data_IF_412761051457
#
_entry.id   IF_412761051457
#
_cell.length_a   1.000
_cell.length_b   1.000
_cell.length_c   1.000
_cell.angle_alpha   90.00
_cell.angle_beta   90.00
_cell.angle_gamma   90.00
#
_symmetry.space_group_name_H-M   'P 1'
#
loop_
_entity.id
_entity.type
_entity.pdbx_description
1 polymer ?
#
# COMPACT_ATOMS: atom_id res chain seq x y z
N UNK A 1 13.79 4.52 3.02
CA UNK A 1 14.91 3.84 3.30
C UNK A 1 14.68 2.57 3.00
N UNK A 2 15.24 2.22 1.53
CA UNK A 2 15.15 0.89 0.94
C UNK A 2 16.27 0.09 0.74
N UNK A 3 17.37 0.20 2.21
CA UNK A 3 18.40 -1.21 2.24
C UNK A 3 18.06 -2.21 2.74
N UNK A 4 18.58 -3.34 2.59
CA UNK A 4 18.12 -4.95 3.35
C UNK A 4 17.11 -4.42 4.73
N UNK A 5 17.85 -3.97 5.50
CA UNK A 5 17.01 -3.36 7.02
C UNK A 5 16.57 -1.83 6.74
N UNK A 6 16.24 -1.94 5.66
CA UNK A 6 15.14 -0.54 5.32
C UNK A 6 13.80 -0.31 6.22
N UNK A 7 13.93 -0.45 7.72
CA UNK A 7 12.92 0.16 8.04
C UNK A 7 12.72 1.80 8.56
N UNK A 8 12.22 2.16 8.82
CA UNK A 8 11.51 3.71 9.41
C UNK A 8 11.44 3.85 10.88
N UNK A 9 10.99 2.85 11.33
CA UNK A 9 11.05 2.65 12.30
C UNK A 9 10.65 0.78 12.89
N UNK A 10 11.73 0.74 13.71
CA UNK A 10 12.05 -1.30 14.14
C UNK A 10 11.20 -1.05 15.94
N UNK A 11 10.59 -1.90 16.13
CA UNK A 11 10.36 -2.28 17.48
C UNK A 11 10.77 -3.84 18.20
N UNK A 12 11.45 -3.86 18.83
CA UNK A 12 11.91 -5.11 19.56
C UNK A 12 11.71 -5.30 21.23
N UNK A 13 11.33 -6.21 21.71
CA UNK A 13 10.69 -6.09 23.15
C UNK A 13 10.44 -5.28 23.99
N UNK A 14 9.97 -4.11 22.95
CA UNK A 14 9.17 -2.58 23.64
C UNK A 14 7.59 -2.77 24.68
N UNK A 15 7.53 -2.29 24.88
CA UNK A 15 6.20 -2.17 25.95
C UNK A 15 5.38 -0.83 25.77
N UNK A 16 4.48 -0.69 26.25
CA UNK A 16 3.63 1.03 26.16
C UNK A 16 4.00 2.26 25.45
N UNK A 17 4.30 0.98 24.11
CA UNK A 17 4.74 2.38 22.71
C UNK A 17 3.73 2.91 22.04
N UNK A 18 4.29 4.78 22.46
CA UNK A 18 3.15 5.45 21.89
C UNK A 18 4.07 5.73 20.46
N UNK A 19 3.10 5.89 19.22
CA UNK A 19 3.86 6.64 17.59
C UNK A 19 2.11 7.11 17.28
N UNK A 20 2.52 8.11 17.52
CA UNK A 20 1.92 9.37 16.82
C UNK A 20 2.03 10.53 15.90
N UNK A 21 1.38 10.55 15.23
CA UNK A 21 1.45 11.60 14.13
C UNK A 21 2.78 11.51 13.04
N UNK A 22 2.90 10.65 13.02
CA UNK A 22 4.32 10.38 12.26
C UNK A 22 3.99 10.22 10.95
N UNK A 23 5.03 10.81 9.88
CA UNK A 23 4.91 10.52 8.36
C UNK A 23 6.18 9.24 8.21
N UNK A 24 5.19 8.11 7.53
CA UNK A 24 6.48 7.06 7.48
C UNK A 24 6.07 6.89 5.83
N UNK A 25 7.23 7.37 5.32
CA UNK A 25 6.99 7.80 3.33
C UNK A 25 8.13 7.05 3.00
N UNK A 26 8.35 6.08 1.74
CA UNK A 26 8.83 5.85 0.72
C UNK A 26 10.29 4.88 1.64
N UNK A 27 9.73 3.77 2.22
CA UNK A 27 10.42 2.75 2.84
C UNK A 27 10.39 1.56 2.63
N UNK A 28 11.37 0.20 2.96
CA UNK A 28 11.07 -0.51 2.14
C UNK A 28 10.10 -1.51 3.74
N UNK A 29 9.74 -0.69 5.15
CA UNK A 29 8.95 -1.33 6.00
C UNK A 29 9.05 -0.10 7.01
N UNK A 30 7.12 0.51 6.73
CA UNK A 30 7.34 2.18 8.04
C UNK A 30 7.23 1.36 9.27
N UNK A 31 6.19 0.70 9.40
CA UNK A 31 7.45 0.05 11.11
C UNK A 31 7.38 -1.51 11.01
N UNK A 32 7.98 -1.91 11.77
CA UNK A 32 8.59 -3.63 11.95
C UNK A 32 8.14 -3.63 13.40
N UNK A 33 7.59 -4.55 13.79
CA UNK A 33 6.93 -5.12 15.25
C UNK A 33 7.45 -7.06 15.51
N UNK A 34 8.49 -6.35 16.39
CA UNK A 34 8.81 -8.11 16.95
C UNK A 34 8.22 -8.22 18.27
N UNK A 35 7.77 -9.05 18.63
CA UNK A 35 7.57 -8.96 20.37
C UNK A 35 7.00 -7.99 21.03
N UNK A 36 6.52 -6.86 20.30
CA UNK A 36 5.57 -5.63 20.39
C UNK A 36 4.40 -5.55 21.03
N UNK A 37 3.94 -5.32 21.86
CA UNK A 37 3.99 -5.47 23.64
C UNK A 37 4.53 -6.82 23.79
N UNK A 38 5.26 -6.88 24.53
CA UNK A 38 6.47 -7.86 25.55
C UNK A 38 5.54 -8.72 26.65
N UNK A 39 4.93 -7.92 27.23
CA UNK A 39 4.05 -7.58 28.34
C UNK A 39 2.61 -7.95 28.08
N UNK A 40 2.21 -8.74 28.44
CA UNK A 40 0.47 -9.13 28.63
C UNK A 40 -0.32 -8.19 28.62
N UNK A 41 -0.20 -7.29 29.34
CA UNK A 41 -0.80 -6.22 30.24
C UNK A 41 -0.66 -4.73 29.19
N UNK A 42 0.14 -5.11 28.55
CA UNK A 42 0.58 -3.26 27.87
C UNK A 42 0.09 -3.38 26.64
N UNK A 43 -0.07 -2.13 26.01
CA UNK A 43 -0.64 -1.88 25.19
C UNK A 43 0.15 -0.74 24.38
N UNK A 44 0.11 -1.18 22.84
CA UNK A 44 0.88 -0.22 21.69
C UNK A 44 -0.19 0.19 21.15
N UNK A 45 0.23 1.71 21.08
CA UNK A 45 -0.89 2.84 20.28
C UNK A 45 -0.09 3.21 19.19
N UNK A 46 -0.55 3.24 18.08
CA UNK A 46 -0.42 4.12 16.55
C UNK A 46 -1.68 4.85 16.52
N UNK A 47 -1.45 6.29 16.83
CA UNK A 47 -2.51 6.82 16.37
C UNK A 47 -2.10 8.12 15.35
N UNK A 48 -3.21 8.01 14.34
CA UNK A 48 -3.35 9.34 13.28
C UNK A 48 -2.34 9.37 12.58
N UNK A 49 -1.03 8.58 12.42
CA UNK A 49 0.44 8.09 11.45
C UNK A 49 0.00 8.17 10.04
N UNK A 50 1.21 8.22 9.16
CA UNK A 50 0.36 8.05 7.90
C UNK A 50 2.03 7.07 7.02
N UNK A 51 1.21 5.91 6.64
CA UNK A 51 2.11 4.80 6.01
C UNK A 51 1.69 5.50 4.62
N UNK A 52 2.62 5.69 4.05
CA UNK A 52 2.60 6.05 2.65
C UNK A 52 4.07 5.46 1.39
N UNK A 53 3.15 4.79 0.44
CA UNK A 53 4.47 4.72 -0.64
C UNK A 53 5.62 4.03 -0.08
N UNK A 54 5.50 2.89 0.91
CA UNK A 54 6.62 1.62 1.17
C UNK A 54 6.20 0.48 0.73
N UNK A 55 6.84 -0.48 0.91
CA UNK A 55 6.74 -2.00 0.71
C UNK A 55 6.11 -2.14 0.86
N UNK A 56 6.07 -1.90 2.22
CA UNK A 56 5.33 -2.55 3.24
C UNK A 56 4.61 -1.66 4.70
N UNK A 57 3.72 -1.06 4.74
CA UNK A 57 3.08 -0.07 5.50
C UNK A 57 3.97 -0.85 7.26
N UNK A 58 2.83 -1.54 7.57
CA UNK A 58 3.21 -2.25 9.02
C UNK A 58 3.96 -3.73 8.74
N UNK A 59 4.67 -4.57 9.48
CA UNK A 59 5.50 -5.57 9.45
C UNK A 59 5.28 -6.07 10.69
N UNK A 60 4.65 -7.23 11.45
CA UNK A 60 4.18 -7.46 12.19
C UNK A 60 4.77 -9.39 12.00
N UNK A 61 5.56 -9.30 13.95
CA UNK A 61 5.61 -10.79 13.68
C UNK A 61 4.39 -11.54 14.39
N UNK A 62 3.93 -13.21 14.08
CA UNK A 62 2.85 -13.11 13.92
C UNK A 62 2.06 -13.15 15.64
N UNK A 63 3.35 -13.46 16.55
CA UNK A 63 3.01 -13.35 18.18
C UNK A 63 2.43 -12.00 18.57
N UNK A 64 2.82 -10.84 18.05
CA UNK A 64 2.57 -9.45 18.20
C UNK A 64 1.11 -8.96 18.55
N UNK A 65 0.64 -8.79 19.19
CA UNK A 65 -0.48 -8.63 19.85
C UNK A 65 -0.61 -7.24 20.29
N UNK A 66 -2.29 -6.73 20.73
CA UNK A 66 -2.31 -5.95 22.44
C UNK A 66 -1.80 -4.55 21.07
N UNK A 67 -1.48 -4.11 20.24
CA UNK A 67 -1.60 -2.87 19.15
C UNK A 67 -2.62 -2.45 19.11
N UNK A 68 -2.79 -1.02 19.24
CA UNK A 68 -4.12 -0.54 19.15
C UNK A 68 -3.89 0.41 17.73
N UNK A 69 -4.45 0.14 16.18
CA UNK A 69 -4.34 1.11 15.42
C UNK A 69 -5.38 2.00 14.95
N UNK A 70 -5.86 2.89 15.46
CA UNK A 70 -6.24 4.11 15.09
C UNK A 70 -6.22 5.07 14.63
N UNK A 71 -7.16 6.09 13.64
CA UNK A 71 -6.88 7.15 12.83
C UNK A 71 -5.79 7.15 11.79
N UNK A 72 -5.15 6.30 11.38
CA UNK A 72 -4.08 5.57 10.88
C UNK A 72 -4.40 6.20 9.22
N UNK A 73 -3.50 6.35 8.60
CA UNK A 73 -3.67 6.45 7.18
C UNK A 73 -2.59 6.09 6.07
N UNK A 74 -3.10 4.65 5.49
CA UNK A 74 -2.46 3.61 5.10
C UNK A 74 -2.55 4.14 3.51
N UNK A 75 -1.23 4.79 2.91
CA UNK A 75 -1.66 5.15 1.64
C UNK A 75 -0.58 4.57 0.60
N UNK A 76 -1.01 3.99 -0.40
CA UNK A 76 -0.41 3.21 -1.62
C UNK A 76 0.47 2.59 -1.51
N UNK A 77 0.71 2.03 0.16
CA UNK A 77 1.87 0.70 0.39
C UNK A 77 1.72 -0.32 -0.40
N UNK A 78 2.49 -0.93 -0.83
CA UNK A 78 2.70 -2.16 -1.62
C UNK A 78 1.93 -3.50 -1.50
N UNK A 79 2.20 -3.71 0.05
CA UNK A 79 1.40 -4.09 1.11
C UNK A 79 0.84 -3.13 2.40
N UNK A 80 -0.12 -3.13 2.46
CA UNK A 80 -0.58 -2.25 3.72
C UNK A 80 0.03 -3.08 5.05
N UNK A 81 -0.34 -4.27 5.08
CA UNK A 81 0.08 -4.79 6.32
C UNK A 81 0.51 -6.15 6.07
N UNK A 82 1.73 -6.61 6.46
CA UNK A 82 2.26 -8.11 6.19
C UNK A 82 2.13 -8.80 8.05
N UNK A 83 2.59 -9.91 7.82
CA UNK A 83 2.92 -11.22 8.66
C UNK A 83 4.22 -11.81 8.29
N UNK A 84 4.96 -11.14 9.03
CA UNK A 84 6.84 -12.16 8.57
C UNK A 84 6.45 -13.26 9.40
N UNK A 85 6.82 -14.50 8.61
CA UNK A 85 7.17 -15.94 8.86
C UNK A 85 6.00 -16.80 9.49
N UNK A 86 6.12 -17.54 9.73
CA UNK A 86 5.18 -18.52 10.05
C UNK A 86 4.13 -18.38 11.25
N UNK A 87 2.93 -18.83 11.40
CA UNK A 87 2.24 -18.68 12.21
C UNK A 87 0.49 -17.49 11.69
N UNK A 88 -0.41 -17.80 12.74
CA UNK A 88 -1.57 -16.91 12.46
C UNK A 88 -1.09 -15.61 13.27
N UNK A 89 -1.56 -14.61 12.54
CA UNK A 89 -1.77 -12.96 12.98
C UNK A 89 -2.07 -13.04 14.48
N UNK A 90 -1.35 -12.13 15.50
CA UNK A 90 -1.90 -12.09 16.94
C UNK A 90 -2.90 -11.29 16.87
N UNK A 91 -3.36 -11.07 18.15
CA UNK A 91 -4.56 -10.40 17.88
C UNK A 91 -4.53 -8.50 18.30
N UNK A 92 -4.35 -7.71 17.46
CA UNK A 92 -4.45 -6.61 17.05
C UNK A 92 -5.82 -6.20 16.89
N UNK A 93 -5.84 -4.90 17.44
CA UNK A 93 -7.10 -3.95 17.02
C UNK A 93 -7.00 -2.56 16.11
N UNK A 94 -7.98 -3.14 14.99
CA UNK A 94 -7.44 -2.27 13.54
C UNK A 94 -8.87 -0.99 13.82
N UNK A 95 -9.75 -1.13 14.78
CA UNK A 95 -10.85 -0.40 15.19
C UNK A 95 -11.37 -0.25 16.50
N UNK A 96 -10.80 1.01 17.03
CA UNK A 96 -10.71 1.48 18.50
C UNK A 96 -12.07 2.50 18.98
N UNK A 97 -12.99 2.43 20.12
CA UNK A 97 -13.50 3.47 20.47
C UNK A 97 -14.42 3.90 19.10
N UNK A 98 -14.47 3.27 18.12
CA UNK A 98 -15.29 3.59 17.16
C UNK A 98 -14.62 4.36 16.23
N UNK A 99 -13.47 4.23 16.02
CA UNK A 99 -12.43 4.95 15.51
C UNK A 99 -11.99 4.06 14.54
N UNK A 100 -11.98 3.68 13.26
CA UNK A 100 -11.12 3.09 12.42
C UNK A 100 -9.85 3.35 11.51
N UNK A 101 -9.18 3.25 10.39
CA UNK A 101 -7.72 3.82 10.05
C UNK A 101 -8.76 4.04 8.11
N UNK A 102 -7.61 5.00 7.73
CA UNK A 102 -8.00 5.04 6.19
C UNK A 102 -6.92 3.89 5.60
N UNK A 103 -7.77 3.84 4.53
CA UNK A 103 -7.37 2.11 3.34
C UNK A 103 -6.93 2.62 2.09
N UNK A 104 -6.24 2.94 1.69
CA UNK A 104 -6.42 4.06 0.04
C UNK A 104 -6.78 2.21 -1.19
N UNK A 105 -6.66 0.84 -0.28
CA UNK A 105 -7.42 0.07 -1.69
C UNK A 105 -8.78 -0.72 -0.50
N UNK A 106 -9.23 0.43 0.17
CA UNK A 106 -10.92 0.08 0.77
C UNK A 106 -11.49 0.34 -0.65
N UNK A 107 -12.07 -0.48 -0.77
CA UNK A 107 -13.40 -0.49 -1.92
C UNK A 107 -14.81 -0.75 -1.36
N UNK A 108 -14.91 0.51 -0.43
CA UNK A 108 -16.23 0.25 0.29
C UNK A 108 -17.13 1.21 -0.16
N UNK A 109 -18.15 1.99 0.75
CA UNK A 109 -18.92 3.22 0.23
C UNK A 109 -19.64 3.23 1.88
N UNK A 110 -19.99 4.72 1.85
CA UNK A 110 -20.07 4.97 3.09
C UNK A 110 -22.00 5.62 2.58
N UNK A 111 -23.14 5.55 2.85
CA UNK A 111 -24.19 6.10 2.42
C UNK A 111 -25.03 6.35 3.57
N UNK A 112 -24.59 6.56 4.70
CA UNK A 112 -25.08 7.43 5.77
C UNK A 112 -23.95 9.26 5.56
N UNK A 113 -23.02 8.84 5.19
CA UNK A 113 -22.44 10.20 4.42
C UNK A 113 -21.80 10.27 6.51
N UNK A 114 -21.56 9.61 7.10
CA UNK A 114 -21.03 10.01 8.25
C UNK A 114 -19.35 9.91 8.29
N UNK A 115 -18.63 9.77 6.98
CA UNK A 115 -17.35 9.74 6.91
C UNK A 115 -16.88 8.15 7.26
N UNK A 116 -17.19 7.50 7.47
CA UNK A 116 -16.97 5.81 7.72
C UNK A 116 -17.62 5.08 6.81
N UNK A 117 -16.60 3.96 6.38
CA UNK A 117 -17.14 3.02 5.71
C UNK A 117 -18.26 2.06 6.24
N UNK A 118 -19.28 2.01 5.69
CA UNK A 118 -20.23 0.78 5.87
C UNK A 118 -19.84 -0.38 5.49
N UNK A 119 -18.75 -0.97 4.76
CA UNK A 119 -18.06 -2.15 4.72
C UNK A 119 -16.94 -2.72 5.76
N UNK A 120 -16.44 -3.43 6.33
CA UNK A 120 -15.27 -3.81 6.93
C UNK A 120 -14.15 -3.67 5.86
N UNK A 121 -13.23 -2.88 6.51
CA UNK A 121 -11.82 -3.64 5.61
C UNK A 121 -11.33 -4.26 5.86
N UNK A 122 -10.54 -5.66 4.94
CA UNK A 122 -9.88 -7.11 5.25
C UNK A 122 -9.25 -7.04 4.33
N UNK A 123 -7.69 -7.26 5.05
CA UNK A 123 -6.83 -7.55 4.30
C UNK A 123 -6.48 -9.09 4.25
N UNK A 124 -6.98 -9.33 2.53
CA UNK A 124 -7.37 -10.47 2.14
C UNK A 124 -7.07 -10.96 0.91
N UNK A 125 -5.81 -10.88 0.24
CA UNK A 125 -5.10 -10.70 -1.08
C UNK A 125 -5.22 -12.15 -1.08
N UNK A 126 -5.98 -12.75 -2.05
CA UNK A 126 -5.37 -13.96 -2.53
C UNK A 126 -4.51 -14.36 -3.65
N UNK A 127 -3.71 -13.23 -4.29
CA UNK A 127 -2.87 -13.66 -5.43
C UNK A 127 -1.37 -13.41 -4.10
N UNK A 128 -1.57 -12.89 -3.08
CA UNK A 128 -0.60 -13.05 -1.86
C UNK A 128 -0.27 -14.25 -1.35
N UNK A 129 -1.23 -14.93 -1.00
CA UNK A 129 -1.28 -16.00 -0.70
C UNK A 129 -0.58 -17.46 -2.12
N UNK A 130 -1.04 -17.06 -3.07
CA UNK A 130 -0.73 -17.71 -4.26
C UNK A 130 0.65 -17.42 -4.13
N UNK A 131 1.48 -16.27 -4.51
CA UNK A 131 3.05 -16.43 -4.21
C UNK A 131 3.66 -16.25 -3.14
N UNK A 132 3.00 -16.85 -1.85
CA UNK A 132 3.82 -17.08 -1.18
C UNK A 132 4.25 -19.38 -1.24
N UNK A 133 3.27 -19.31 -1.75
CA UNK A 133 3.62 -20.50 -2.15
C UNK A 133 4.04 -20.84 -3.44
N UNK A 134 3.62 -20.32 -4.33
CA UNK A 134 4.48 -20.54 -5.69
C UNK A 134 5.35 -19.15 -5.88
N UNK A 135 6.84 -18.86 -5.57
CA UNK A 135 7.27 -17.97 -5.72
C UNK A 135 7.91 -16.86 -7.22
N UNK A 136 7.41 -18.31 -8.01
CA UNK A 136 7.89 -17.66 -9.64
C UNK A 136 6.26 -16.73 -10.23
N UNK A 137 5.04 -16.55 -9.49
CA UNK A 137 4.17 -15.82 -9.37
C UNK A 137 4.69 -14.35 -9.28
N UNK A 138 5.76 -13.86 -8.71
CA UNK A 138 6.22 -12.76 -8.69
C UNK A 138 6.36 -11.97 -10.08
N UNK A 139 6.74 -12.59 -10.89
CA UNK A 139 6.45 -12.51 -12.93
C UNK A 139 5.53 -11.79 -13.01
N UNK A 140 4.34 -11.82 -12.26
CA UNK A 140 2.83 -10.86 -12.27
C UNK A 140 2.22 -10.03 -11.36
N UNK A 141 3.06 -9.95 -10.53
CA UNK A 141 3.27 -8.61 -9.68
C UNK A 141 3.21 -7.02 -10.44
N UNK A 142 1.96 -6.35 -10.24
CA UNK A 142 1.40 -5.08 -10.69
C UNK A 142 0.51 -5.43 -12.09
N UNK A 143 0.53 -6.72 -12.24
CA UNK A 143 -0.36 -6.88 -13.51
C UNK A 143 -2.00 -7.03 -13.13
N UNK A 144 -2.43 -6.15 -14.43
CA UNK A 144 -3.86 -6.40 -14.40
C UNK A 144 -4.49 -8.02 -13.99
N UNK A 145 -3.99 -8.74 -14.60
CA UNK A 145 -4.39 -10.33 -13.83
C UNK A 145 -3.90 -10.68 -12.36
N UNK A 146 -3.43 -10.03 -11.93
CA UNK A 146 -3.98 -10.06 -10.41
C UNK A 146 -4.57 -8.96 -10.42
N UNK A 147 -5.58 -7.98 -10.16
CA UNK A 147 -6.15 -7.30 -10.05
C UNK A 147 -7.87 -8.41 -10.53
N UNK A 148 -7.10 -8.91 -11.39
CA UNK A 148 -8.83 -10.05 -12.00
C UNK A 148 -8.55 -11.05 -10.98
N UNK A 149 -7.84 -12.02 -10.42
CA UNK A 149 -7.89 -13.00 -9.88
C UNK A 149 -8.24 -12.53 -8.45
N UNK A 150 -7.77 -11.32 -7.56
CA UNK A 150 -8.10 -11.29 -6.38
C UNK A 150 -9.85 -10.73 -6.86
N UNK A 151 -10.43 -9.74 -7.42
CA UNK A 151 -11.64 -9.36 -7.81
C UNK A 151 -12.62 -10.31 -7.75
N UNK A 152 -12.16 -11.71 -8.99
CA UNK A 152 -12.57 -12.98 -8.58
C UNK A 152 -12.91 -13.59 -7.07
N UNK A 153 -11.77 -13.63 -6.88
CA UNK A 153 -12.17 -14.46 -5.43
C UNK A 153 -13.02 -13.56 -4.39
N UNK A 154 -13.01 -12.52 -4.44
CA UNK A 154 -14.54 -11.44 -3.91
C UNK A 154 -15.85 -12.23 -3.49
N UNK A 155 -15.97 -12.99 -5.29
CA UNK A 155 -17.03 -13.57 -5.13
C UNK A 155 -17.30 -15.18 -4.80
N UNK A 156 -16.47 -15.55 -4.72
CA UNK A 156 -16.07 -17.34 -4.05
C UNK A 156 -15.20 -17.12 -2.66
N UNK A 157 -16.52 -16.79 -1.64
CA UNK A 157 -15.82 -17.15 0.06
C UNK A 157 -15.25 -18.35 0.34
N UNK A 158 -14.93 -19.58 -0.44
CA UNK A 158 -14.54 -20.62 -0.24
C UNK A 158 -12.83 -20.62 -0.17
N UNK A 159 -12.94 -19.84 -1.19
CA UNK A 159 -11.22 -19.99 -1.95
C UNK A 159 -10.50 -18.76 -1.10
N UNK A 160 -11.14 -17.44 -0.69
CA UNK A 160 -10.89 -16.47 0.23
C UNK A 160 -9.63 -16.66 1.42
N UNK A 161 -8.50 -16.39 1.64
CA UNK A 161 -8.10 -17.14 2.64
C UNK A 161 -7.92 -15.94 3.83
N UNK A 162 -8.00 -16.21 5.03
CA UNK A 162 -8.52 -15.67 6.55
C UNK A 162 -7.73 -14.09 6.57
N UNK A 163 -8.33 -13.28 6.63
CA UNK A 163 -7.85 -11.81 6.86
C UNK A 163 -6.55 -12.22 7.87
N UNK A 164 -5.75 -10.99 7.27
CA UNK A 164 -4.28 -10.64 8.19
C UNK A 164 -5.51 -10.20 9.52
N UNK A 165 -5.86 -9.43 9.26
CA UNK A 165 -6.57 -8.22 10.12
C UNK A 165 -7.92 -7.84 9.68
N UNK A 166 -9.03 -7.42 10.47
CA UNK A 166 -10.15 -6.78 9.84
C UNK A 166 -10.17 -5.12 10.91
N UNK A 167 -10.90 -4.08 9.83
CA UNK A 167 -11.29 -2.98 10.24
C UNK A 167 -12.78 -2.70 9.99
N UNK A 168 -13.33 -3.07 10.78
CA UNK A 168 -14.75 -2.46 11.08
C UNK A 168 -15.79 -1.37 11.38
N UNK A 169 -14.84 -0.42 11.15
CA UNK A 169 -15.13 1.30 10.77
C UNK A 169 -14.06 1.57 9.67
N UNK A 170 -13.93 1.90 8.91
CA UNK A 170 -12.79 1.62 7.70
C UNK A 170 -13.24 3.45 7.71
N UNK A 171 -12.04 4.42 7.48
CA UNK A 171 -12.04 6.05 7.59
C UNK A 171 -12.45 5.96 5.90
N UNK A 172 -13.24 7.41 5.29
CA UNK A 172 -13.13 7.49 4.17
C UNK A 172 -12.28 8.47 3.57
N UNK A 173 -11.70 9.62 4.70
CA UNK A 173 -10.44 10.07 4.41
C UNK A 173 -9.46 10.11 4.82
N UNK A 174 -8.40 10.47 4.31
CA UNK A 174 -6.94 10.03 5.11
C UNK A 174 -6.77 11.16 5.78
N UNK A 175 -5.95 10.88 7.40
CA UNK A 175 -5.47 12.11 7.89
C UNK A 175 -4.34 12.54 7.31
N UNK A 176 -3.92 13.92 7.10
CA UNK A 176 -2.42 14.07 6.52
C UNK A 176 -1.94 14.77 7.77
N UNK A 177 -0.61 14.53 8.14
CA UNK A 177 0.47 14.81 9.25
C UNK A 177 0.56 16.38 9.16
N UNK A 178 0.26 16.84 10.52
CA UNK A 178 0.67 18.26 10.45
C UNK A 178 2.32 18.39 10.11
N UNK A 179 2.39 19.38 9.26
CA UNK A 179 4.03 19.71 8.71
C UNK A 179 4.59 18.99 7.67
N UNK A 180 3.76 18.31 7.22
CA UNK A 180 4.18 16.93 6.03
C UNK A 180 4.47 18.48 4.98
N UNK A 181 5.52 18.10 4.33
CA UNK A 181 6.62 19.08 3.22
C UNK A 181 5.36 19.03 2.42
N UNK A 182 4.89 20.17 1.55
CA UNK A 182 4.07 20.30 0.78
C UNK A 182 4.07 19.84 -0.62
N UNK A 183 3.26 18.91 -1.27
CA UNK A 183 3.60 17.66 -2.32
C UNK A 183 4.07 19.19 -3.49
N UNK A 184 5.40 18.85 -3.62
CA UNK A 184 6.04 19.66 -4.75
C UNK A 184 5.09 19.52 -5.89
N UNK A 185 3.90 20.16 -6.16
CA UNK A 185 3.45 20.19 -7.46
C UNK A 185 4.67 20.05 -8.51
N UNK A 186 4.92 19.24 -9.05
CA UNK A 186 5.66 19.08 -10.63
C UNK A 186 5.06 20.24 -11.16
N UNK A 187 5.94 21.34 -11.19
CA UNK A 187 5.66 22.41 -12.41
C UNK A 187 5.50 21.82 -13.99
N UNK A 188 4.61 21.29 -14.15
CA UNK A 188 4.01 20.97 -16.03
C UNK A 188 5.51 20.99 -16.28
N UNK A 189 6.29 20.47 -16.46
CA UNK A 189 7.62 20.24 -17.33
C UNK A 189 7.91 19.31 -17.92
N UNK A 190 7.17 17.93 -17.43
CA UNK A 190 6.91 16.58 -18.05
C UNK A 190 6.17 16.66 -19.38
N UNK A 191 5.00 17.77 -19.50
CA UNK A 191 4.43 17.68 -20.32
C UNK A 191 4.71 18.31 -21.93
N UNK A 192 5.58 19.39 -21.98
CA UNK A 192 6.68 19.85 -22.90
C UNK A 192 7.44 19.02 -23.55
N UNK A 193 8.04 18.00 -22.32
CA UNK A 193 8.59 17.11 -23.29
C UNK A 193 7.94 15.86 -23.52
N UNK A 194 6.88 15.22 -22.88
CA UNK A 194 5.60 14.44 -24.06
C UNK A 194 5.53 14.68 -25.21
N UNK A 195 4.94 16.20 -25.59
CA UNK A 195 4.52 17.01 -26.38
C UNK A 195 5.71 17.01 -27.56
N UNK A 196 7.04 17.35 -27.14
CA UNK A 196 7.71 17.01 -27.76
C UNK A 196 8.54 16.49 -28.97
N UNK A 197 8.26 14.93 -27.66
CA UNK A 197 8.62 13.78 -28.38
C UNK A 197 7.64 13.12 -29.57
N UNK A 198 5.83 13.54 -29.21
CA UNK A 198 5.16 13.36 -30.07
C UNK A 198 5.23 14.32 -31.31
N UNK A 199 5.68 14.99 -31.69
CA UNK A 199 5.91 15.95 -32.42
C UNK A 199 7.26 15.54 -33.14
N UNK A 200 8.02 15.02 -32.63
CA UNK A 200 9.75 14.21 -33.26
C UNK A 200 9.49 12.98 -33.96
N UNK A 201 8.44 12.50 -33.82
CA UNK A 201 8.39 11.59 -33.82
C UNK A 201 6.97 11.55 -35.41
N UNK A 202 6.04 12.23 -35.21
CA UNK A 202 5.16 12.54 -36.50
C UNK A 202 5.99 13.15 -37.19
N UNK A 203 6.79 13.47 -37.33
CA UNK A 203 7.63 14.66 -38.52
C UNK A 203 8.34 13.53 -38.84
N UNK A 204 9.13 12.18 -38.12
CA UNK A 204 10.02 11.22 -38.53
C UNK A 204 9.17 10.32 -39.37
N UNK A 205 8.01 9.88 -39.16
CA UNK A 205 7.18 9.11 -39.80
C UNK A 205 6.50 9.80 -41.16
N UNK A 206 6.09 11.22 -40.70
CA UNK A 206 5.56 11.57 -42.29
C UNK A 206 7.07 11.76 -43.58
N UNK A 207 8.45 12.03 -42.73
CA UNK A 207 9.44 12.11 -43.93
C UNK A 207 9.91 10.77 -44.54
N UNK A 208 9.35 9.20 -43.98
CA UNK A 208 9.76 7.99 -44.57
C UNK A 208 9.53 8.34 -45.99
N UNK A 209 7.66 8.39 -46.82
CA UNK A 209 7.70 8.72 -47.87
C UNK A 209 8.35 9.28 -48.73
N UNK A 210 9.36 10.26 -48.37
CA UNK A 210 10.12 11.50 -48.95
C UNK A 210 11.60 10.85 -49.32
N UNK A 211 11.92 9.69 -48.44
CA UNK A 211 13.15 9.41 -48.26
C UNK A 211 12.80 8.36 -49.54
N UNK A 212 12.33 7.36 -49.84
CA UNK A 212 11.94 6.27 -50.97
C UNK A 212 11.61 7.05 -52.80
N UNK A 213 11.68 8.10 -52.29
CA UNK A 213 11.46 8.99 -54.16
C UNK A 213 13.19 9.32 -54.41
N UNK A 214 14.00 9.26 -54.13
CA UNK A 214 15.46 9.32 -54.81
C UNK A 214 15.40 8.45 -56.28
N UNK A 215 14.88 8.70 -56.94
CA UNK A 215 15.32 7.79 -58.01
C UNK A 215 16.63 7.41 -58.96
N UNK A 216 17.42 6.63 -58.95
CA UNK A 216 18.41 6.85 -60.03
C UNK A 216 18.04 6.97 -61.43
N UNK A 217 18.61 8.11 -61.94
CA UNK A 217 19.12 8.69 -63.40
C UNK A 217 20.20 7.79 -63.98
N UNK A 218 19.80 6.99 -64.37
CA UNK A 218 20.70 6.36 -65.66
C UNK A 218 21.10 6.98 -66.66
N UNK A 219 22.01 7.64 -67.40
CA UNK A 219 22.43 8.43 -68.66
C UNK A 219 24.28 8.39 -68.24
#
# INVERSE_FOLDING_TARGET
NRGPSGYAIGLKDMDDIIIEENLFLDNRIGAHLDTSPREVDSIGRFTNNVFAYNDIGVELQPSVRNNHFQGNSFVENEEQVSISGRGTPGKNLWTVNGQGNYWSDYVGYDADHNGQGDLAYKSERLFENLMAQEPGLRLFLYSPAVNAIDFAAKAFPFVQPKPKLIDTLPEMQPVIPEGAPPLQQNNATGWYVVTATVIVLTLAVAMLPRLGQRGYTFS
#
